data_IF_665216092946
#
_entry.id   IF_665216092946
#
_cell.length_a   1.000
_cell.length_b   1.000
_cell.length_c   1.000
_cell.angle_alpha   90.00
_cell.angle_beta   90.00
_cell.angle_gamma   90.00
#
_symmetry.space_group_name_H-M   'P 1'
#
loop_
_entity.id
_entity.type
_entity.pdbx_description
1 polymer ?
#
# COMPACT_ATOMS: atom_id res chain seq x y z
N UNK A 1 -10.42 -10.76 -14.67
CA UNK A 1 -10.31 -12.20 -14.27
C UNK A 1 -11.53 -12.76 -13.69
N UNK A 2 -12.25 -12.33 -13.10
CA UNK A 2 -13.94 -13.67 -13.20
C UNK A 2 -14.48 -13.56 -14.69
N UNK A 3 -14.48 -12.92 -15.23
CA UNK A 3 -14.83 -13.16 -16.92
C UNK A 3 -14.21 -14.33 -17.73
N UNK A 4 -12.27 -14.00 -17.49
CA UNK A 4 -11.41 -15.02 -17.99
C UNK A 4 -12.31 -16.55 -17.28
N UNK A 5 -12.27 -16.94 -15.98
CA UNK A 5 -12.48 -17.81 -15.48
C UNK A 5 -13.56 -18.01 -16.37
N UNK A 6 -14.67 -17.86 -16.06
CA UNK A 6 -15.99 -18.32 -16.34
C UNK A 6 -16.14 -18.46 -18.25
N UNK A 7 -15.29 -17.35 -19.20
CA UNK A 7 -15.54 -18.09 -20.62
C UNK A 7 -14.02 -19.07 -20.96
N UNK A 8 -13.05 -19.47 -20.14
CA UNK A 8 -12.31 -20.67 -20.14
C UNK A 8 -12.90 -22.01 -19.64
N UNK A 9 -13.83 -21.52 -18.87
CA UNK A 9 -14.54 -23.15 -18.18
C UNK A 9 -13.44 -23.47 -17.27
N UNK A 10 -13.03 -22.75 -16.08
CA UNK A 10 -11.89 -23.40 -15.29
C UNK A 10 -12.50 -23.68 -14.12
N UNK A 11 -12.24 -25.36 -13.80
CA UNK A 11 -12.78 -25.39 -12.51
C UNK A 11 -12.32 -24.97 -11.35
N UNK A 12 -13.22 -24.95 -10.31
CA UNK A 12 -12.91 -24.24 -9.02
C UNK A 12 -11.82 -24.89 -8.31
N UNK A 13 -11.44 -25.96 -8.35
CA UNK A 13 -10.28 -26.33 -7.95
C UNK A 13 -9.01 -26.11 -8.75
N UNK A 14 -9.11 -25.54 -9.69
CA UNK A 14 -7.90 -25.53 -10.27
C UNK A 14 -8.06 -23.66 -10.71
N UNK A 15 -8.90 -23.03 -9.82
CA UNK A 15 -8.49 -21.58 -9.91
C UNK A 15 -7.28 -21.18 -8.95
N UNK A 16 -6.92 -21.59 -8.41
CA UNK A 16 -6.00 -21.35 -7.32
C UNK A 16 -4.04 -21.72 -8.24
N UNK A 17 -4.17 -22.63 -9.12
CA UNK A 17 -3.35 -22.91 -10.31
C UNK A 17 -3.22 -22.18 -11.25
N UNK A 18 -4.11 -21.09 -11.64
CA UNK A 18 -3.79 -20.50 -12.62
C UNK A 18 -2.35 -20.15 -12.60
N UNK A 19 -1.16 -19.91 -13.69
CA UNK A 19 -0.30 -19.35 -13.85
C UNK A 19 -0.77 -17.75 -13.86
N UNK A 20 0.04 -17.15 -13.43
CA UNK A 20 0.29 -15.30 -13.83
C UNK A 20 1.80 -15.24 -14.34
N UNK A 21 1.85 -14.64 -15.13
CA UNK A 21 3.01 -13.72 -15.38
C UNK A 21 3.39 -12.01 -14.78
N UNK A 22 4.31 -12.27 -13.98
CA UNK A 22 4.64 -11.48 -13.06
C UNK A 22 5.48 -10.40 -14.30
N UNK A 23 5.30 -8.98 -14.43
CA UNK A 23 6.89 -8.25 -15.08
C UNK A 23 6.66 -6.97 -13.81
N UNK A 24 7.91 -7.09 -13.72
CA UNK A 24 8.55 -6.12 -12.80
C UNK A 24 9.63 -5.42 -13.50
N UNK A 25 9.62 -3.95 -13.40
CA UNK A 25 10.76 -3.03 -13.80
C UNK A 25 11.96 -3.58 -13.89
N UNK A 26 12.68 -3.47 -14.75
CA UNK A 26 13.82 -3.75 -14.82
C UNK A 26 14.29 -5.34 -14.08
N UNK A 27 13.59 -6.16 -13.96
CA UNK A 27 13.75 -7.68 -13.42
C UNK A 27 13.27 -8.73 -14.68
N UNK A 28 14.08 -9.51 -14.50
CA UNK A 28 13.52 -10.54 -15.52
C UNK A 28 11.60 -11.30 -15.41
N UNK A 29 11.06 -11.41 -16.29
CA UNK A 29 10.15 -11.58 -16.09
C UNK A 29 9.45 -13.10 -15.13
N UNK A 30 8.94 -13.41 -14.77
CA UNK A 30 8.44 -14.64 -14.30
C UNK A 30 6.80 -14.63 -13.68
N UNK A 31 7.13 -16.08 -13.68
CA UNK A 31 5.31 -16.64 -13.43
C UNK A 31 5.47 -17.98 -12.36
N UNK A 32 4.37 -17.18 -11.71
CA UNK A 32 4.04 -17.37 -10.47
C UNK A 32 2.00 -17.97 -10.13
N UNK A 33 1.73 -18.62 -9.60
CA UNK A 33 0.46 -19.18 -9.28
C UNK A 33 -0.42 -18.33 -8.33
N UNK A 34 -1.50 -18.42 -9.13
CA UNK A 34 -2.66 -17.58 -8.57
C UNK A 34 -2.25 -17.46 -7.07
N UNK A 35 -2.38 -18.47 -6.27
CA UNK A 35 -2.43 -19.28 -5.19
C UNK A 35 -1.35 -18.36 -3.98
N UNK A 36 0.34 -17.80 -5.30
CA UNK A 36 1.55 -17.35 -4.63
C UNK A 36 1.20 -15.78 -4.38
N UNK A 37 0.33 -15.06 -5.63
CA UNK A 37 -0.43 -13.75 -5.01
C UNK A 37 -1.01 -13.67 -4.40
N UNK A 38 -1.89 -14.48 -3.25
CA UNK A 38 -3.25 -14.48 -2.59
C UNK A 38 -2.23 -14.13 -1.16
N UNK A 39 -2.55 -12.95 -0.28
CA UNK A 39 -2.81 -13.05 1.03
C UNK A 39 -4.06 -13.13 1.72
N UNK A 40 -3.81 -14.36 2.71
CA UNK A 40 -5.41 -14.85 3.09
C UNK A 40 -5.24 -14.82 4.45
N UNK A 41 -6.48 -14.65 5.48
CA UNK A 41 -5.95 -14.85 7.20
C UNK A 41 -7.65 -15.41 6.90
N UNK A 42 -7.24 -16.51 8.09
CA UNK A 42 -8.07 -17.44 8.49
C UNK A 42 -8.91 -17.07 9.72
N UNK A 43 -10.28 -16.37 9.83
CA UNK A 43 -10.73 -15.65 10.95
C UNK A 43 -11.44 -17.07 12.03
N UNK A 44 -10.47 -16.01 13.01
CA UNK A 44 -10.35 -17.09 14.49
C UNK A 44 -9.46 -18.29 14.30
N UNK A 45 -8.46 -17.94 13.33
CA UNK A 45 -7.27 -19.08 13.90
C UNK A 45 -6.18 -18.26 13.03
N UNK A 46 -5.17 -18.60 13.88
CA UNK A 46 -3.98 -18.22 13.62
C UNK A 46 -3.30 -18.61 12.50
N UNK A 47 -3.79 -18.93 11.58
CA UNK A 47 -3.66 -19.17 10.18
C UNK A 47 -3.50 -18.45 8.84
N UNK A 48 -3.04 -18.04 8.12
CA UNK A 48 -2.47 -17.86 6.65
C UNK A 48 -1.80 -17.98 5.48
N UNK A 49 -2.59 -17.84 4.98
CA UNK A 49 -1.97 -17.92 3.22
C UNK A 49 -1.25 -16.90 2.83
N UNK A 50 -0.42 -17.02 2.42
CA UNK A 50 1.37 -15.85 1.75
C UNK A 50 1.97 -16.76 1.04
N UNK A 51 2.29 -16.35 -0.38
CA UNK A 51 3.49 -16.88 -1.16
C UNK A 51 2.94 -17.72 -1.40
N UNK A 52 1.32 -18.78 -1.37
CA UNK A 52 1.07 -19.94 -2.18
C UNK A 52 0.99 -20.71 -0.95
N UNK A 53 1.79 -20.54 0.50
CA UNK A 53 2.03 -21.26 1.71
C UNK A 53 0.80 -20.80 2.78
N UNK A 54 0.69 -21.98 3.34
CA UNK A 54 -0.08 -21.83 4.45
C UNK A 54 0.57 -21.97 5.71
N UNK A 55 0.67 -20.56 6.41
CA UNK A 55 1.52 -20.65 7.70
C UNK A 55 0.67 -20.20 9.15
N UNK A 56 0.79 -21.09 10.22
CA UNK A 56 0.89 -20.74 11.42
C UNK A 56 1.42 -19.65 12.25
N UNK A 57 0.86 -18.75 12.76
CA UNK A 57 1.46 -17.72 13.69
C UNK A 57 1.05 -18.05 15.37
N UNK A 58 2.45 -18.04 16.24
CA UNK A 58 2.15 -17.87 17.44
C UNK A 58 2.41 -16.34 18.08
N UNK A 59 2.11 -16.24 19.49
CA UNK A 59 2.31 -14.87 20.39
C UNK A 59 3.32 -14.11 20.13
N UNK A 60 4.61 -14.96 20.15
CA UNK A 60 5.99 -14.39 20.17
C UNK A 60 6.07 -13.62 18.64
N UNK A 61 6.08 -13.90 17.68
CA UNK A 61 5.40 -13.66 16.33
C UNK A 61 5.07 -12.32 16.20
N UNK A 62 3.58 -12.37 16.82
CA UNK A 62 2.79 -11.27 16.94
C UNK A 62 3.30 -10.44 17.73
N UNK A 63 3.98 -10.50 18.67
CA UNK A 63 4.80 -9.20 19.57
C UNK A 63 6.15 -9.04 18.88
N UNK A 64 6.57 -9.48 18.33
CA UNK A 64 7.80 -9.04 17.56
C UNK A 64 7.28 -8.40 16.27
N UNK A 65 6.09 -8.64 15.60
CA UNK A 65 5.36 -7.74 14.72
C UNK A 65 4.85 -6.83 14.90
N UNK A 66 4.20 -6.51 16.36
CA UNK A 66 3.75 -5.10 16.79
C UNK A 66 5.29 -4.36 17.40
N UNK A 67 5.94 -5.06 17.44
CA UNK A 67 7.41 -4.22 18.11
C UNK A 67 7.57 -3.67 16.99
N UNK A 68 7.99 -4.10 15.55
CA UNK A 68 9.03 -3.77 15.09
C UNK A 68 7.45 -2.59 14.26
N UNK A 69 6.56 -2.91 13.91
CA UNK A 69 5.84 -1.69 13.12
C UNK A 69 5.31 -0.63 14.12
N UNK A 70 5.29 -0.97 15.43
CA UNK A 70 5.16 0.24 16.82
C UNK A 70 6.51 1.12 16.34
N UNK A 71 7.68 0.56 16.50
CA UNK A 71 8.92 1.71 16.39
C UNK A 71 9.06 2.42 15.34
N UNK A 72 8.06 2.47 13.92
CA UNK A 72 8.14 3.01 12.47
C UNK A 72 7.64 4.81 13.21
N UNK A 73 8.36 5.78 12.68
CA UNK A 73 8.29 6.84 13.14
C UNK A 73 6.59 7.59 12.74
N UNK A 74 5.67 7.72 13.90
CA UNK A 74 4.48 8.34 13.61
C UNK A 74 4.57 10.09 13.55
N UNK A 75 4.40 10.53 12.22
CA UNK A 75 4.32 11.47 12.02
C UNK A 75 3.15 12.52 12.23
N UNK A 76 2.98 13.51 13.31
CA UNK A 76 1.75 14.03 13.47
C UNK A 76 1.14 14.42 12.18
N UNK A 77 -0.25 14.19 12.54
CA UNK A 77 -1.07 14.57 11.32
C UNK A 77 -1.84 15.99 11.72
N UNK A 78 -1.69 17.06 10.67
CA UNK A 78 -2.41 18.51 10.61
C UNK A 78 -3.43 18.27 10.93
N UNK A 79 -3.90 19.64 11.98
CA UNK A 79 -5.73 19.56 12.52
C UNK A 79 -6.86 19.17 11.23
N UNK A 80 -6.27 19.92 9.97
CA UNK A 80 -7.40 19.66 8.80
C UNK A 80 -7.28 18.42 8.51
N UNK A 81 -6.08 18.15 8.59
CA UNK A 81 -6.11 16.40 7.84
C UNK A 81 -6.30 15.33 8.86
N UNK A 82 -6.68 15.37 10.35
CA UNK A 82 -7.11 14.35 11.29
C UNK A 82 -8.52 13.89 10.75
N UNK A 83 -9.10 14.58 10.20
CA UNK A 83 -10.51 14.15 9.95
C UNK A 83 -11.14 14.68 8.40
N UNK A 84 -10.88 13.80 7.30
CA UNK A 84 -11.02 14.42 5.93
C UNK A 84 -12.39 14.15 5.61
N UNK A 85 -13.16 14.77 4.76
CA UNK A 85 -14.51 14.78 4.03
C UNK A 85 -14.55 14.83 2.86
N UNK A 86 -14.94 14.35 1.95
CA UNK A 86 -15.08 14.48 0.64
C UNK A 86 -14.02 13.20 -0.16
N UNK A 87 -13.61 13.85 -1.50
CA UNK A 87 -12.98 13.16 -2.54
C UNK A 87 -11.44 13.47 -2.67
N UNK A 88 -10.82 12.63 -3.40
CA UNK A 88 -9.50 12.93 -3.44
C UNK A 88 -9.06 14.31 -3.67
N UNK A 89 -9.95 14.54 -4.85
CA UNK A 89 -9.39 16.27 -5.32
C UNK A 89 -9.27 17.46 -4.49
N UNK A 90 -10.34 17.24 -3.67
CA UNK A 90 -10.33 18.57 -1.94
C UNK A 90 -9.57 18.11 -1.97
N UNK A 91 -9.04 16.87 -1.59
CA UNK A 91 -8.16 16.68 -0.53
C UNK A 91 -6.50 17.28 -1.15
N UNK A 92 -6.17 16.70 -2.21
CA UNK A 92 -5.11 17.28 -2.89
C UNK A 92 -4.82 19.04 -3.24
N UNK A 93 -6.00 19.04 -3.07
CA UNK A 93 -6.00 21.03 -3.03
C UNK A 93 -5.81 21.66 -1.84
N UNK A 94 -6.20 21.24 -1.06
CA UNK A 94 -6.18 21.71 0.82
C UNK A 94 -4.69 21.51 1.06
N UNK A 95 -4.02 20.06 0.35
CA UNK A 95 -2.80 20.10 0.61
C UNK A 95 -2.04 20.88 0.59
N UNK A 96 -2.34 21.74 -1.16
CA UNK A 96 -1.71 22.15 -1.99
C UNK A 96 -1.49 23.60 -1.11
N UNK A 97 -2.65 24.19 -0.43
CA UNK A 97 -2.61 24.91 0.48
C UNK A 97 -1.55 25.08 1.41
N UNK A 98 -0.89 23.89 2.22
CA UNK A 98 -0.22 23.64 3.31
C UNK A 98 1.36 23.40 2.96
N UNK A 99 1.59 23.22 1.69
CA UNK A 99 2.75 23.36 1.44
C UNK A 99 3.40 21.66 0.82
N UNK A 100 2.40 21.06 0.32
CA UNK A 100 2.49 19.98 -0.11
C UNK A 100 2.61 20.19 -1.70
N UNK A 101 3.20 19.49 -2.55
CA UNK A 101 3.40 19.39 -3.58
C UNK A 101 2.65 18.26 -4.21
N UNK A 102 1.34 18.16 -5.35
CA UNK A 102 0.48 17.17 -5.49
C UNK A 102 1.56 16.54 -6.80
N UNK A 103 1.37 15.08 -6.81
CA UNK A 103 2.38 14.38 -7.57
C UNK A 103 1.64 13.29 -8.29
N UNK A 104 0.29 13.23 -8.11
CA UNK A 104 -1.19 12.81 -8.11
C UNK A 104 -0.98 12.15 -9.76
N UNK A 105 -0.73 11.14 -10.40
CA UNK A 105 -0.56 10.58 -11.62
C UNK A 105 0.80 11.21 -12.45
N UNK A 106 1.45 11.90 -11.59
CA UNK A 106 2.78 12.64 -12.47
C UNK A 106 3.77 11.29 -12.74
N UNK A 107 3.61 10.55 -13.72
CA UNK A 107 4.16 10.06 -14.60
C UNK A 107 5.82 10.20 -14.97
N UNK A 108 6.22 11.40 -14.91
CA UNK A 108 7.14 12.05 -15.59
C UNK A 108 8.63 12.20 -13.99
N UNK A 109 8.09 12.33 -12.89
CA UNK A 109 8.55 12.05 -12.07
C UNK A 109 9.88 10.52 -11.58
N UNK A 110 9.55 9.41 -12.53
CA UNK A 110 10.11 8.07 -12.39
C UNK A 110 9.48 7.29 -13.92
N UNK A 111 10.58 8.38 -14.87
CA UNK A 111 10.54 7.66 -16.23
C UNK A 111 11.53 6.73 -16.58
N UNK A 112 10.78 5.74 -16.53
CA UNK A 112 11.77 4.07 -16.63
C UNK A 112 12.12 3.89 -18.24
N UNK A 113 12.71 3.23 -18.39
CA UNK A 113 13.47 2.59 -19.73
C UNK A 113 12.11 1.86 -20.59
N UNK A 114 11.25 1.60 -19.99
CA UNK A 114 10.53 1.04 -20.62
C UNK A 114 9.02 1.82 -20.77
N UNK A 115 7.95 1.78 -21.31
CA UNK A 115 6.64 2.92 -21.07
C UNK A 115 5.77 2.69 -20.34
N UNK A 116 6.57 2.40 -19.51
CA UNK A 116 5.64 1.69 -18.28
C UNK A 116 5.34 3.03 -17.25
N UNK A 117 4.21 3.57 -17.51
CA UNK A 117 4.15 4.97 -16.19
C UNK A 117 3.91 3.99 -14.78
N UNK A 118 4.81 4.69 -13.99
CA UNK A 118 4.70 4.78 -12.42
C UNK A 118 4.07 5.26 -12.05
N UNK A 119 2.93 5.30 -11.16
CA UNK A 119 2.64 6.26 -10.10
C UNK A 119 3.85 5.78 -9.17
N UNK A 120 4.38 7.23 -8.42
CA UNK A 120 5.28 6.42 -7.48
C UNK A 120 4.82 7.03 -6.24
N UNK A 121 4.18 8.32 -5.96
CA UNK A 121 3.77 8.49 -4.59
C UNK A 121 2.85 9.77 -4.85
N UNK A 122 1.96 10.23 -3.94
CA UNK A 122 0.80 10.94 -4.33
C UNK A 122 1.23 12.32 -4.11
N UNK A 123 1.70 13.18 -2.98
CA UNK A 123 2.31 14.10 -2.68
C UNK A 123 4.14 14.24 -2.76
N UNK A 124 4.33 15.76 -2.37
CA UNK A 124 5.73 15.25 -1.91
C UNK A 124 5.94 17.08 -1.11
N UNK A 125 6.62 16.96 0.32
CA UNK A 125 6.82 18.30 1.16
C UNK A 125 8.28 17.50 1.78
N UNK A 126 9.08 18.72 1.85
CA UNK A 126 10.22 18.62 2.67
C UNK A 126 10.96 17.30 2.33
N UNK A 127 11.24 17.09 1.06
CA UNK A 127 12.15 15.82 0.82
C UNK A 127 11.46 14.70 1.26
N UNK A 128 10.51 14.76 1.85
CA UNK A 128 9.13 13.33 1.97
C UNK A 128 8.78 13.24 1.06
N UNK A 129 8.11 12.15 0.37
CA UNK A 129 6.78 11.71 -0.44
C UNK A 129 5.90 10.71 0.48
N UNK A 130 4.89 11.27 0.16
CA UNK A 130 3.56 10.36 0.58
C UNK A 130 3.03 9.41 -0.35
N UNK A 131 2.67 8.26 0.32
CA UNK A 131 1.66 7.37 -0.46
C UNK A 131 0.50 7.62 0.51
N UNK A 132 -0.94 8.04 0.07
CA UNK A 132 -1.89 8.06 0.68
C UNK A 132 -2.87 7.33 0.03
N UNK A 133 -3.46 6.64 1.11
CA UNK A 133 -4.90 5.18 0.41
C UNK A 133 -5.85 5.70 1.58
N UNK A 134 -7.03 5.97 1.12
CA UNK A 134 -8.25 5.77 2.08
C UNK A 134 -8.97 4.31 1.77
N UNK A 135 -9.24 3.69 2.73
CA UNK A 135 -10.04 2.27 2.80
C UNK A 135 -9.74 1.81 3.84
N UNK A 136 -10.37 -0.02 3.94
CA UNK A 136 -10.54 -0.60 4.45
C UNK A 136 -8.78 -1.30 4.54
N UNK A 137 -8.41 -1.59 5.48
CA UNK A 137 -6.85 -2.72 5.60
C UNK A 137 -6.51 -3.39 4.57
N UNK A 138 -7.22 -4.28 4.00
CA UNK A 138 -7.19 -4.81 2.55
C UNK A 138 -7.13 -3.57 1.31
N UNK A 139 -7.88 -3.05 1.54
CA UNK A 139 -7.57 -1.90 0.21
C UNK A 139 -6.21 -0.64 0.66
N UNK A 140 -6.02 -0.66 1.93
CA UNK A 140 -4.58 0.22 1.99
C UNK A 140 -3.21 -0.22 2.15
N UNK A 141 -3.31 -1.62 2.31
CA UNK A 141 -2.63 -2.93 1.75
C UNK A 141 -1.60 -2.59 0.97
N UNK A 142 -2.88 -2.77 -0.33
CA UNK A 142 -1.85 -1.96 -1.48
C UNK A 142 -1.21 -1.22 -1.82
N UNK A 143 -1.20 0.17 -1.09
CA UNK A 143 -0.20 1.16 -1.14
C UNK A 143 0.74 0.51 -0.60
N UNK A 144 1.51 -0.34 0.15
CA UNK A 144 2.98 -0.76 0.83
C UNK A 144 3.20 -1.55 -0.47
N UNK A 145 2.59 -2.03 -1.02
CA UNK A 145 2.91 -2.71 -2.51
C UNK A 145 3.17 -1.79 -3.42
N UNK A 146 2.78 -0.87 -3.94
CA UNK A 146 2.71 0.69 -4.73
C UNK A 146 3.96 1.41 -4.55
N UNK A 147 4.14 1.31 -3.11
CA UNK A 147 5.46 2.19 -2.51
C UNK A 147 6.49 1.05 -2.42
N UNK A 148 6.91 -0.24 -2.60
CA UNK A 148 7.90 -1.06 -2.69
C UNK A 148 8.33 -0.94 -3.95
N UNK A 149 7.00 -0.92 -4.98
CA UNK A 149 7.80 -1.20 -6.24
C UNK A 149 8.68 0.32 -6.55
N UNK A 150 8.72 1.65 -6.36
CA UNK A 150 8.99 2.54 -6.01
C UNK A 150 10.15 2.52 -5.66
N UNK A 151 10.38 1.86 -4.29
CA UNK A 151 11.51 1.85 -3.62
C UNK A 151 12.47 0.63 -4.45
N UNK A 152 12.36 -0.19 -4.99
CA UNK A 152 12.87 -1.19 -5.71
C UNK A 152 13.45 -0.03 -7.01
N UNK A 153 12.12 0.72 -7.80
CA UNK A 153 12.87 1.68 -8.77
C UNK A 153 14.12 2.63 -8.31
N UNK A 154 14.06 3.09 -7.48
CA UNK A 154 15.09 3.85 -6.60
C UNK A 154 15.89 3.20 -6.49
N UNK A 155 16.04 2.06 -6.03
CA UNK A 155 17.14 1.10 -5.65
C UNK A 155 17.98 0.77 -7.21
N UNK A 156 17.25 0.26 -8.01
CA UNK A 156 17.76 0.01 -9.32
C UNK A 156 18.34 0.79 -10.63
N UNK A 157 18.35 2.62 -9.99
CA UNK A 157 19.16 3.83 -10.66
C UNK A 157 19.27 3.83 -11.82
N UNK A 158 20.30 2.61 -12.41
CA UNK A 158 20.26 2.77 -13.81
C UNK A 158 18.97 2.61 -15.10
N UNK A 159 17.69 2.46 -14.55
CA UNK A 159 16.92 3.00 -15.24
C UNK A 159 15.91 4.40 -15.10
N UNK A 160 16.56 5.08 -14.19
CA UNK A 160 15.93 6.89 -14.00
C UNK A 160 16.36 7.20 -14.77
N UNK A 161 15.88 7.82 -15.74
CA UNK A 161 16.28 9.31 -16.55
C UNK A 161 16.85 10.63 -15.78
N UNK A 162 16.18 10.73 -14.08
CA UNK A 162 16.18 11.86 -13.65
C UNK A 162 15.36 11.70 -12.53
N UNK A 163 16.47 12.08 -11.28
CA UNK A 163 15.37 11.89 -10.31
C UNK A 163 16.11 13.28 -9.60
N UNK A 164 15.36 14.27 -10.04
CA UNK A 164 16.00 15.58 -9.46
C UNK A 164 15.61 16.10 -8.31
N UNK A 165 15.16 15.15 -7.11
CA UNK A 165 15.19 15.55 -5.55
C UNK A 165 15.84 14.51 -4.60
N UNK A 166 16.61 14.71 -3.71
CA UNK A 166 16.85 13.63 -3.08
C UNK A 166 15.96 13.06 -1.92
N UNK A 167 15.35 11.86 -1.89
CA UNK A 167 14.18 11.42 -1.08
C UNK A 167 14.67 10.95 0.34
N UNK A 168 14.38 11.77 1.18
CA UNK A 168 15.01 11.39 2.76
C UNK A 168 13.99 10.35 3.27
N UNK A 169 12.85 10.54 2.98
CA UNK A 169 11.90 10.16 4.02
C UNK A 169 10.66 9.59 3.11
N UNK A 170 10.52 8.28 3.18
CA UNK A 170 8.82 7.74 2.48
C UNK A 170 8.05 7.58 3.62
N UNK A 171 6.71 8.03 3.28
CA UNK A 171 5.57 8.36 4.32
C UNK A 171 4.56 7.12 4.12
N UNK A 172 3.83 6.32 4.56
CA UNK A 172 2.31 5.99 4.49
C UNK A 172 1.62 6.53 4.81
N UNK A 173 0.50 7.34 4.22
CA UNK A 173 -1.33 7.85 4.75
C UNK A 173 -2.15 7.14 4.57
N UNK A 174 -2.32 6.34 5.89
CA UNK A 174 -3.32 5.83 5.98
C UNK A 174 -5.24 6.16 6.31
N UNK A 175 -5.96 6.78 5.74
CA UNK A 175 -6.98 6.93 5.94
C UNK A 175 -8.04 6.18 6.10
N UNK A 176 -8.20 5.49 7.54
CA UNK A 176 -9.12 4.73 7.90
C UNK A 176 -10.53 5.50 8.44
N UNK A 177 -12.01 4.10 8.08
CA UNK A 177 -13.39 4.63 8.50
C UNK A 177 -13.39 4.68 9.51
N UNK A 178 -13.31 5.32 11.07
CA UNK A 178 -13.51 5.10 12.20
C UNK A 178 -13.53 6.36 12.86
N UNK A 179 -13.99 6.37 14.58
CA UNK A 179 -13.97 7.42 15.32
C UNK A 179 -13.07 8.21 16.06
N UNK A 180 -12.53 7.07 16.39
CA UNK A 180 -10.96 7.03 17.49
C UNK A 180 -9.68 7.68 16.75
N UNK A 181 -8.72 8.42 17.08
CA UNK A 181 -7.60 8.36 16.28
C UNK A 181 -6.95 6.71 16.74
N UNK A 182 -5.45 6.26 15.83
CA UNK A 182 -4.56 5.24 15.72
C UNK A 182 -3.35 5.89 16.50
N UNK A 183 -3.47 5.56 17.60
CA UNK A 183 -1.38 5.87 18.29
C UNK A 183 -0.51 4.93 17.72
N UNK A 184 -1.22 3.59 17.64
CA UNK A 184 -0.27 2.52 17.11
C UNK A 184 -0.82 1.57 16.11
N UNK A 185 0.62 1.17 15.00
CA UNK A 185 0.46 0.19 14.35
C UNK A 185 -0.33 -1.10 14.64
N UNK A 186 -0.20 -1.92 15.90
CA UNK A 186 -0.44 -2.70 16.39
C UNK A 186 -1.87 -2.72 16.90
N UNK A 187 -2.38 -1.57 16.98
CA UNK A 187 -4.26 -1.50 17.31
C UNK A 187 -4.59 -1.69 16.18
N UNK A 188 -3.86 -2.16 14.59
CA UNK A 188 -4.86 -2.27 13.40
C UNK A 188 -5.19 -3.60 13.30
N UNK A 189 -6.63 -3.94 13.39
CA UNK A 189 -6.46 -5.45 13.33
C UNK A 189 -6.36 -5.99 12.28
N UNK A 190 -5.23 -6.45 11.34
CA UNK A 190 -5.10 -6.91 10.12
C UNK A 190 -3.17 -7.11 10.26
N UNK A 191 -2.97 -8.92 10.52
CA UNK A 191 -1.34 -9.34 10.62
C UNK A 191 -0.92 -9.05 9.07
N UNK A 192 -1.45 -8.91 7.73
CA UNK A 192 -1.18 -9.30 6.75
C UNK A 192 -0.58 -7.83 6.17
N UNK A 193 -1.50 -6.56 7.04
CA UNK A 193 -1.32 -5.11 6.73
C UNK A 193 -0.13 -4.79 7.60
N UNK A 194 -0.01 -5.01 8.83
CA UNK A 194 1.12 -5.28 10.07
C UNK A 194 2.63 -5.67 9.01
N UNK A 195 2.82 -7.07 8.16
CA UNK A 195 3.76 -7.41 7.77
C UNK A 195 4.25 -7.14 6.68
N UNK A 196 3.16 -6.25 5.77
CA UNK A 196 3.09 -5.33 4.45
C UNK A 196 4.05 -3.81 4.72
N UNK A 197 3.50 -3.35 6.17
CA UNK A 197 4.16 -1.97 6.55
C UNK A 197 5.97 -2.59 6.73
N UNK A 198 5.59 -3.68 7.88
CA UNK A 198 7.11 -3.74 8.24
C UNK A 198 7.96 -4.12 7.20
N UNK A 199 7.68 -4.91 5.88
CA UNK A 199 8.47 -5.38 4.86
C UNK A 199 8.39 -4.46 4.17
N UNK A 200 8.38 -2.78 3.90
CA UNK A 200 8.53 -1.71 3.47
C UNK A 200 9.40 -0.87 4.10
N UNK A 201 8.90 -0.81 5.48
CA UNK A 201 9.72 0.01 6.44
C UNK A 201 11.38 -0.27 6.32
N UNK A 202 11.56 -1.56 6.52
CA UNK A 202 13.03 -2.16 5.95
C UNK A 202 13.36 -1.89 4.47
N UNK A 203 12.52 -2.30 3.45
CA UNK A 203 13.31 -1.96 2.37
C UNK A 203 13.82 -0.09 2.28
N UNK A 204 12.84 0.48 3.17
CA UNK A 204 13.40 2.21 3.26
C UNK A 204 14.79 2.45 3.59
N UNK A 205 14.84 1.66 4.99
CA UNK A 205 15.84 1.73 5.92
C UNK A 205 17.37 1.45 4.72
N UNK A 206 16.85 -0.20 4.51
CA UNK A 206 18.34 -0.80 3.25
C UNK A 206 18.43 0.46 2.64
N UNK A 207 17.87 1.29 2.17
CA UNK A 207 17.84 2.81 0.59
C UNK A 207 18.31 3.72 1.53
N UNK A 208 18.62 3.80 2.78
CA UNK A 208 18.72 4.95 3.52
C UNK A 208 17.37 5.98 4.00
N UNK A 209 16.32 6.07 3.61
CA UNK A 209 15.25 6.18 3.41
C UNK A 209 14.44 6.40 4.67
N UNK A 210 14.14 7.41 5.39
CA UNK A 210 13.71 7.16 7.01
C UNK A 210 11.69 6.96 6.83
N UNK A 211 11.43 5.42 7.20
CA UNK A 211 10.03 5.25 6.97
C UNK A 211 9.38 6.05 7.69
N UNK A 212 7.82 6.68 7.34
CA UNK A 212 6.89 7.39 8.09
C UNK A 212 5.61 6.81 7.73
N UNK A 213 4.83 6.84 8.96
CA UNK A 213 3.48 6.45 8.99
C UNK A 213 2.71 7.82 9.05
N UNK A 214 1.64 8.38 8.73
CA UNK A 214 0.43 9.34 8.81
C UNK A 214 -1.01 8.33 8.73
N UNK A 215 -1.48 9.36 10.02
CA UNK A 215 -3.32 8.16 9.88
C UNK A 215 -4.08 9.60 10.10
N UNK A 216 -5.40 9.25 9.13
CA UNK A 216 -5.95 10.13 9.15
C UNK A 216 -7.43 9.22 9.53
N UNK A 217 -8.91 10.11 9.86
CA UNK A 217 -10.00 9.49 9.89
C UNK A 217 -10.80 10.30 9.18
N UNK A 218 -12.00 9.51 8.83
CA UNK A 218 -13.10 9.61 7.73
C UNK A 218 -14.47 8.69 7.87
N UNK A 219 -15.53 9.58 7.44
CA UNK A 219 -16.83 8.97 7.70
C UNK A 219 -16.68 7.40 7.00
N UNK A 220 -17.55 6.47 7.53
CA UNK A 220 -18.00 5.33 6.89
C UNK A 220 -18.48 5.44 5.83
N UNK A 221 -18.22 5.04 4.95
CA UNK A 221 -18.94 4.87 2.93
C UNK A 221 -20.07 4.22 3.60
N UNK A 222 -21.07 5.23 3.47
CA UNK A 222 -22.48 4.69 3.15
C UNK A 222 -22.63 4.34 2.26
N UNK A 223 -22.71 2.92 1.93
CA UNK A 223 -23.15 2.16 0.84
C UNK A 223 -24.50 3.23 -0.05
N UNK A 224 -24.91 3.66 -0.40
CA UNK A 224 -25.57 3.82 -1.76
C UNK A 224 -26.37 2.62 -2.31
N UNK A 225 -27.19 2.16 -1.50
CA UNK A 225 -27.90 0.99 -2.35
C UNK A 225 -28.59 2.34 -3.74
N UNK A 226 -28.35 2.37 -4.33
CA UNK A 226 -29.09 2.34 -5.62
C UNK A 226 -30.45 1.69 -6.02
N UNK A 227 -31.30 2.15 -5.57
CA UNK A 227 -32.51 1.01 -5.85
C UNK A 227 -32.43 0.78 -7.75
N UNK A 228 -32.36 -0.52 -7.56
CA UNK A 228 -32.50 -0.67 -8.86
C UNK A 228 -34.26 -0.46 -9.29
N UNK A 229 -34.50 0.44 -10.08
CA UNK A 229 -35.69 0.63 -10.60
C UNK A 229 -36.03 -0.97 -11.36
N UNK A 230 -37.40 -1.27 -10.94
CA UNK A 230 -37.77 -2.40 -11.98
C UNK A 230 -37.60 -2.53 -13.83
#
# INVERSE_FOLDING_TARGET
>A
MRTYIQEQGIPKDKILDIRLRVENEGQKPYSGTLKASLDFVVDGENVMLTQGHWRSFNEDYLDQLHASVDGIFLEATEPDFQYIIGEEGAFNEAAGKVGYVNADKDFSVIVTSASTKVEAWDLLRDSTVYAVKRGPAQKVGYVCDQANLTLEIIRNNANLKKLDQEVKAYCLWFIFARTTPISKISEIDSIILKQKIDDWARRCRELGIEPRLKFSRCPARTRSHAKKHV
#
